data_IF_972070664341
#
_entry.id   IF_972070664341
#
_cell.length_a   1.000
_cell.length_b   1.000
_cell.length_c   1.000
_cell.angle_alpha   90.00
_cell.angle_beta   90.00
_cell.angle_gamma   90.00
#
_symmetry.space_group_name_H-M   'P 1'
#
loop_
_entity.id
_entity.type
_entity.pdbx_description
1 polymer ?
#
# COMPACT_ATOMS: atom_id res chain seq x y z
N UNK A 1 -32.62 17.32 26.05
CA UNK A 1 -32.02 16.92 25.23
C UNK A 1 -30.62 15.65 24.93
N UNK A 2 -31.08 14.62 25.15
CA UNK A 2 -29.24 13.93 25.31
C UNK A 2 -29.10 13.70 23.93
N UNK A 3 -27.86 13.66 23.86
CA UNK A 3 -27.09 14.26 22.47
C UNK A 3 -25.82 13.61 22.66
N UNK A 4 -25.21 13.32 23.42
CA UNK A 4 -24.04 12.84 24.12
C UNK A 4 -23.59 11.57 23.92
N UNK A 5 -22.55 10.61 23.03
CA UNK A 5 -22.24 9.42 23.08
C UNK A 5 -21.38 9.36 23.97
N UNK A 6 -20.89 8.73 25.79
CA UNK A 6 -20.33 8.63 26.79
C UNK A 6 -19.72 7.24 26.42
N UNK A 7 -18.51 7.48 26.21
CA UNK A 7 -16.64 6.18 26.34
C UNK A 7 -16.76 6.11 27.78
N UNK A 8 -17.06 4.92 28.28
CA UNK A 8 -16.63 4.20 29.48
C UNK A 8 -15.26 3.36 29.09
N UNK A 9 -14.05 3.28 29.94
CA UNK A 9 -13.20 2.27 29.54
C UNK A 9 -12.25 2.37 31.07
N UNK A 10 -11.31 1.53 30.22
CA UNK A 10 -10.11 1.46 31.79
C UNK A 10 -8.67 2.48 31.55
N UNK A 11 -8.99 3.13 32.33
CA UNK A 11 -7.54 4.63 32.22
C UNK A 11 -6.30 3.50 33.00
N UNK A 12 -5.22 3.71 32.39
CA UNK A 12 -4.79 4.46 30.92
C UNK A 12 -4.87 3.11 29.82
N UNK A 13 -5.26 1.78 30.48
CA UNK A 13 -4.63 0.90 29.67
C UNK A 13 -5.64 0.32 28.21
N UNK A 14 -6.87 0.80 28.15
CA UNK A 14 -7.87 1.02 26.92
C UNK A 14 -7.39 2.74 26.30
N UNK A 15 -6.55 3.29 26.97
CA UNK A 15 -6.83 4.19 26.42
C UNK A 15 -6.95 4.37 24.34
N UNK A 16 -6.11 3.52 23.92
CA UNK A 16 -5.90 3.39 22.13
C UNK A 16 -7.10 3.36 21.72
N UNK A 17 -7.84 2.34 21.98
CA UNK A 17 -9.24 2.06 21.45
C UNK A 17 -10.19 2.97 22.01
N UNK A 18 -10.14 3.62 23.06
CA UNK A 18 -11.28 4.91 23.31
C UNK A 18 -11.31 5.56 22.55
N UNK A 19 -9.74 6.80 22.38
CA UNK A 19 -9.53 7.29 21.51
C UNK A 19 -9.92 7.19 20.01
N UNK A 20 -9.36 6.08 19.91
CA UNK A 20 -9.68 5.81 18.28
C UNK A 20 -11.01 5.67 18.40
N UNK A 21 -11.85 4.84 18.93
CA UNK A 21 -13.62 5.03 18.44
C UNK A 21 -14.16 6.52 18.93
N UNK A 22 -13.36 7.14 19.52
CA UNK A 22 -13.91 8.48 19.66
C UNK A 22 -13.75 9.44 18.64
N UNK A 23 -12.72 9.00 17.59
CA UNK A 23 -12.38 10.15 17.03
C UNK A 23 -13.32 9.40 15.33
N UNK A 24 -13.31 8.69 15.54
CA UNK A 24 -14.04 7.82 14.57
C UNK A 24 -15.85 7.94 13.98
N UNK A 25 -16.28 8.32 15.44
CA UNK A 25 -17.37 8.84 15.82
C UNK A 25 -17.76 10.07 15.79
N UNK A 26 -16.98 10.92 16.19
CA UNK A 26 -16.68 12.59 16.14
C UNK A 26 -16.87 13.11 14.44
N UNK A 27 -15.78 12.04 13.66
CA UNK A 27 -15.76 12.31 12.19
C UNK A 27 -16.79 12.06 11.41
N UNK A 28 -17.96 11.54 11.81
CA UNK A 28 -19.14 11.16 11.50
C UNK A 28 -20.31 11.67 12.10
N UNK A 29 -19.84 12.84 12.70
CA UNK A 29 -21.02 13.23 13.59
C UNK A 29 -21.60 13.51 14.75
N UNK A 30 -21.29 12.45 15.16
CA UNK A 30 -21.89 12.24 16.64
C UNK A 30 -21.08 13.23 17.98
N UNK A 31 -21.88 13.63 18.76
CA UNK A 31 -20.68 14.58 19.91
C UNK A 31 -21.09 13.13 20.65
N UNK A 32 -19.19 13.05 21.09
CA UNK A 32 -18.80 11.99 22.30
C UNK A 32 -18.41 12.93 23.34
N UNK A 33 -17.84 12.10 24.24
CA UNK A 33 -17.41 12.44 25.52
C UNK A 33 -16.49 11.39 26.37
N UNK A 34 -15.17 11.28 26.48
CA UNK A 34 -14.47 10.12 26.56
C UNK A 34 -13.84 10.98 28.10
N UNK A 35 -13.37 10.35 28.95
CA UNK A 35 -12.84 11.22 30.11
C UNK A 35 -11.17 10.87 29.40
N UNK A 36 -10.66 11.69 29.42
CA UNK A 36 -8.85 11.85 28.33
C UNK A 36 -8.06 12.34 29.24
N UNK A 37 -7.54 13.44 30.17
CA UNK A 37 -6.96 13.76 30.62
C UNK A 37 -6.85 14.64 31.87
N UNK A 38 -5.96 14.19 33.39
CA UNK A 38 -6.24 14.34 34.45
C UNK A 38 -6.35 16.14 34.33
N UNK A 39 -7.42 16.53 35.24
CA UNK A 39 -7.85 17.84 35.92
C UNK A 39 -6.73 18.76 36.00
N UNK A 40 -6.67 19.98 35.37
CA UNK A 40 -5.16 20.90 35.80
C UNK A 40 -5.05 21.11 36.89
N UNK A 41 -5.72 20.44 38.56
CA UNK A 41 -5.90 20.44 39.82
C UNK A 41 -6.55 21.10 40.19
N UNK A 42 -7.62 20.68 41.35
CA UNK A 42 -9.09 21.40 41.84
C UNK A 42 -9.86 21.43 41.61
N UNK A 43 -10.58 20.56 40.58
CA UNK A 43 -12.16 20.06 40.70
C UNK A 43 -12.60 19.01 40.79
N UNK A 44 -13.91 18.90 41.04
CA UNK A 44 -14.63 17.60 41.91
C UNK A 44 -14.49 16.83 40.07
N UNK A 45 -13.43 16.06 40.09
CA UNK A 45 -13.70 14.64 39.27
C UNK A 45 -15.17 14.12 38.82
N UNK A 46 -15.96 13.53 40.14
CA UNK A 46 -17.15 12.98 39.87
C UNK A 46 -18.18 13.87 39.35
N UNK A 47 -18.01 14.96 39.60
CA UNK A 47 -19.13 16.06 39.66
C UNK A 47 -19.20 16.35 38.01
N UNK A 48 -18.26 15.90 37.07
CA UNK A 48 -17.87 16.22 35.88
C UNK A 48 -18.50 14.87 35.14
N UNK A 49 -17.93 13.98 35.26
CA UNK A 49 -18.80 12.74 34.93
C UNK A 49 -19.99 12.42 34.89
N UNK A 50 -20.84 12.23 36.07
CA UNK A 50 -22.01 12.71 36.71
C UNK A 50 -23.06 13.87 35.13
N UNK A 51 -22.55 14.66 35.00
CA UNK A 51 -22.93 15.79 33.98
C UNK A 51 -23.11 15.60 33.09
N UNK A 52 -22.10 14.49 32.54
CA UNK A 52 -21.30 14.27 31.60
C UNK A 52 -23.18 13.04 31.05
N UNK A 53 -23.65 11.84 31.76
CA UNK A 53 -24.01 11.09 31.77
C UNK A 53 -25.44 11.41 32.09
N UNK A 54 -25.69 12.53 32.40
CA UNK A 54 -27.19 12.95 32.54
C UNK A 54 -27.13 13.68 31.14
N UNK A 55 -26.28 13.87 30.24
CA UNK A 55 -26.20 14.25 29.22
C UNK A 55 -26.10 13.09 28.11
N UNK A 56 -26.33 11.67 28.45
CA UNK A 56 -25.63 11.02 27.27
C UNK A 56 -27.01 10.31 26.96
N UNK A 57 -26.77 9.47 25.32
CA UNK A 57 -28.15 9.27 25.23
C UNK A 57 -27.22 8.05 24.39
N UNK A 58 -26.56 7.76 24.95
CA UNK A 58 -25.90 6.13 25.16
C UNK A 58 -24.21 6.51 25.79
N UNK A 59 -24.04 5.09 26.01
CA UNK A 59 -23.19 4.90 27.35
C UNK A 59 -22.52 3.64 26.31
N UNK A 60 -20.74 3.48 25.72
CA UNK A 60 -20.39 2.39 25.30
C UNK A 60 -19.41 2.44 26.18
N UNK A 61 -19.37 1.29 26.90
CA UNK A 61 -18.71 0.50 27.58
C UNK A 61 -17.83 -0.46 27.23
N UNK A 62 -16.14 0.05 26.85
CA UNK A 62 -15.24 -1.05 26.95
C UNK A 62 -14.72 -2.04 27.54
N UNK A 63 -15.33 -3.08 26.87
CA UNK A 63 -15.16 -3.98 27.50
C UNK A 63 -13.86 -4.72 27.33
N UNK A 64 -12.72 -4.97 28.38
CA UNK A 64 -11.50 -5.76 28.19
C UNK A 64 -11.26 -6.45 29.86
N UNK A 65 -10.15 -7.36 29.60
CA UNK A 65 -9.71 -8.00 30.66
C UNK A 65 -9.10 -6.66 31.85
N UNK A 66 -8.82 -5.53 31.11
CA UNK A 66 -8.14 -4.00 32.03
C UNK A 66 -9.66 -3.87 33.42
N UNK A 67 -10.87 -3.94 32.51
CA UNK A 67 -11.77 -3.07 33.52
C UNK A 67 -11.98 -4.00 34.93
N UNK A 68 -10.62 -5.25 35.23
CA UNK A 68 -11.12 -5.78 36.39
C UNK A 68 -9.81 -5.81 37.31
N UNK A 69 -9.68 -5.42 38.43
CA UNK A 69 -8.23 -5.96 39.35
C UNK A 69 -7.82 -7.23 39.09
N UNK A 70 -6.56 -7.87 39.47
CA UNK A 70 -6.40 -8.81 39.56
C UNK A 70 -7.02 -10.16 40.30
N UNK A 71 -8.20 -9.34 41.37
CA UNK A 71 -8.53 -10.00 42.07
C UNK A 71 -9.89 -10.56 41.16
N UNK A 72 -10.16 -10.04 40.18
CA UNK A 72 -11.23 -10.36 39.66
C UNK A 72 -12.69 -9.32 39.82
N UNK A 73 -12.63 -8.16 40.21
CA UNK A 73 -13.01 -6.96 41.17
C UNK A 73 -13.38 -5.97 39.98
N UNK A 74 -14.19 -5.18 39.64
CA UNK A 74 -14.30 -4.33 38.42
C UNK A 74 -13.79 -3.26 38.85
N UNK A 75 -13.08 -2.37 38.62
CA UNK A 75 -12.48 -1.33 39.18
C UNK A 75 -13.94 -0.16 39.51
N UNK A 76 -13.18 0.28 40.40
CA UNK A 76 -14.58 1.28 41.13
C UNK A 76 -14.67 2.20 40.57
N UNK A 77 -14.23 3.15 39.34
CA UNK A 77 -14.49 4.05 38.43
C UNK A 77 -15.03 3.31 37.37
N UNK A 78 -15.01 2.37 37.08
CA UNK A 78 -16.23 1.65 36.12
C UNK A 78 -17.20 1.08 36.72
N UNK A 79 -16.98 0.43 37.60
CA UNK A 79 -18.18 0.23 38.57
C UNK A 79 -19.36 1.72 38.94
N UNK A 80 -19.09 2.75 39.36
CA UNK A 80 -19.57 3.76 39.69
C UNK A 80 -19.84 4.11 38.65
N UNK A 81 -19.51 4.16 37.35
CA UNK A 81 -20.29 4.76 36.25
C UNK A 81 -20.91 3.82 35.34
N UNK A 82 -20.92 2.67 35.50
CA UNK A 82 -21.79 1.10 35.14
C UNK A 82 -23.19 1.52 36.22
N UNK A 83 -22.77 1.95 37.30
CA UNK A 83 -23.93 1.90 38.68
C UNK A 83 -25.04 2.88 38.08
N UNK A 84 -24.04 4.51 38.15
CA UNK A 84 -24.82 5.22 37.33
C UNK A 84 -25.62 5.51 36.17
N UNK A 85 -25.08 4.78 35.36
CA UNK A 85 -25.67 4.92 34.14
C UNK A 85 -27.19 3.71 34.02
N UNK A 86 -26.88 2.69 34.91
CA UNK A 86 -27.88 1.65 34.81
C UNK A 86 -29.04 2.34 35.71
N UNK A 87 -28.89 3.18 37.26
CA UNK A 87 -29.88 3.83 37.61
C UNK A 87 -30.44 4.95 36.96
N UNK A 88 -29.67 5.76 35.42
CA UNK A 88 -30.48 6.54 34.61
C UNK A 88 -31.22 5.62 33.71
N UNK A 89 -31.10 4.87 33.10
CA UNK A 89 -32.10 3.84 32.22
C UNK A 89 -32.62 3.46 33.08
N UNK A 90 -32.65 3.29 34.26
CA UNK A 90 -33.93 2.15 35.18
C UNK A 90 -34.75 3.79 35.25
N UNK A 91 -34.63 4.83 35.52
CA UNK A 91 -35.51 6.04 36.06
C UNK A 91 -36.08 6.56 34.77
N UNK A 92 -35.21 6.67 33.50
CA UNK A 92 -36.11 6.93 32.24
C UNK A 92 -36.42 6.10 31.39
N UNK A 93 -36.31 4.93 31.80
CA UNK A 93 -36.91 3.86 31.16
C UNK A 93 -36.29 3.74 29.46
N UNK A 94 -34.76 3.96 29.39
CA UNK A 94 -33.65 3.62 28.38
C UNK A 94 -33.65 1.91 28.00
N UNK A 95 -33.90 1.83 26.68
CA UNK A 95 -33.58 0.43 26.04
C UNK A 95 -32.36 1.06 25.62
N UNK A 96 -31.31 -0.55 25.78
CA UNK A 96 -30.08 -0.40 25.19
C UNK A 96 -28.87 0.57 25.39
N UNK A 97 -29.09 1.32 26.72
CA UNK A 97 -28.91 2.21 27.49
C UNK A 97 -27.08 2.09 27.10
N UNK A 98 -26.51 1.02 28.04
CA UNK A 98 -24.74 0.44 28.34
C UNK A 98 -25.04 -0.79 26.65
N UNK A 99 -23.80 -0.27 26.15
CA UNK A 99 -23.91 -0.86 24.87
C UNK A 99 -22.46 -1.30 25.01
N UNK A 100 -21.83 -3.04 25.36
CA UNK A 100 -20.14 -3.22 25.21
C UNK A 100 -19.53 -3.30 24.48
N UNK A 101 -18.46 -3.23 24.58
CA UNK A 101 -17.60 -2.98 22.96
C UNK A 101 -16.65 -4.08 23.39
N UNK A 102 -16.09 -5.24 22.53
CA UNK A 102 -15.68 -6.54 23.15
C UNK A 102 -14.25 -6.41 22.47
N UNK A 103 -13.01 -6.01 23.15
CA UNK A 103 -11.90 -5.18 22.46
C UNK A 103 -10.75 -6.38 22.21
N UNK A 104 -10.67 -7.47 22.95
CA UNK A 104 -9.93 -8.49 23.67
C UNK A 104 -10.72 -9.78 23.50
N UNK A 105 -9.46 -10.84 23.88
CA UNK A 105 -9.82 -12.20 24.60
C UNK A 105 -10.60 -12.06 25.01
N UNK A 106 -10.88 -11.17 26.34
CA UNK A 106 -11.39 -10.94 27.94
C UNK A 106 -12.47 -12.35 27.28
N UNK A 107 -13.04 -13.10 28.90
CA UNK A 107 -14.10 -13.98 29.04
C UNK A 107 -15.16 -12.97 28.82
N UNK A 108 -16.58 -13.89 28.26
CA UNK A 108 -17.59 -12.80 28.90
C UNK A 108 -18.48 -12.84 30.04
N UNK A 109 -17.15 -13.66 30.76
CA UNK A 109 -18.14 -14.09 32.19
C UNK A 109 -17.56 -13.22 33.51
N UNK A 110 -16.75 -11.85 32.71
CA UNK A 110 -15.46 -11.41 33.76
C UNK A 110 -16.26 -10.44 34.74
N UNK A 111 -17.54 -9.99 34.59
CA UNK A 111 -18.41 -9.32 35.54
C UNK A 111 -19.64 -10.20 35.38
N UNK A 112 -20.28 -9.86 37.22
CA UNK A 112 -21.64 -10.56 37.13
C UNK A 112 -22.39 -9.59 36.50
N UNK A 113 -23.82 -10.09 35.83
CA UNK A 113 -24.52 -9.27 35.24
C UNK A 113 -24.11 -8.98 33.88
N UNK A 114 -23.24 -8.88 32.77
CA UNK A 114 -22.91 -9.27 31.68
C UNK A 114 -22.80 -9.82 30.75
N UNK A 115 -23.66 -11.39 30.58
CA UNK A 115 -23.79 -11.86 30.06
C UNK A 115 -25.04 -11.56 29.31
N UNK A 116 -26.12 -11.00 30.14
CA UNK A 116 -27.13 -11.14 29.78
C UNK A 116 -27.33 -9.85 28.72
N UNK A 117 -25.76 -9.06 27.89
CA UNK A 117 -26.45 -7.79 26.82
C UNK A 117 -25.31 -8.14 25.67
N UNK A 118 -25.70 -8.32 24.61
CA UNK A 118 -25.58 -8.30 23.69
C UNK A 118 -23.93 -7.50 22.94
N UNK A 119 -22.89 -8.19 23.14
CA UNK A 119 -21.31 -7.08 23.11
C UNK A 119 -21.38 -7.27 21.23
N UNK A 120 -20.62 -6.01 21.16
CA UNK A 120 -20.37 -5.98 19.38
C UNK A 120 -18.54 -6.11 19.46
N UNK A 121 -18.43 -6.98 18.73
CA UNK A 121 -17.13 -7.72 18.84
C UNK A 121 -16.17 -6.24 18.28
N UNK A 122 -15.41 -5.93 18.22
CA UNK A 122 -14.14 -5.30 18.18
C UNK A 122 -12.57 -6.02 18.18
N UNK A 123 -12.47 -6.91 18.64
CA UNK A 123 -11.48 -8.52 19.17
C UNK A 123 -10.95 -8.76 18.30
N UNK A 124 -11.25 -8.62 17.07
CA UNK A 124 -10.65 -9.35 15.53
C UNK A 124 -10.01 -7.98 14.85
N UNK A 125 -11.51 -7.39 14.16
CA UNK A 125 -11.23 -6.10 13.32
C UNK A 125 -11.80 -4.71 14.02
N UNK A 126 -11.10 -3.79 14.10
CA UNK A 126 -12.09 -2.28 14.64
C UNK A 126 -12.84 -1.68 13.56
N UNK A 127 -12.72 -2.33 12.20
CA UNK A 127 -13.42 -1.46 11.05
C UNK A 127 -14.91 -2.26 11.17
N UNK A 128 -14.42 -3.52 11.50
CA UNK A 128 -15.58 -4.32 11.23
C UNK A 128 -16.80 -4.34 12.38
N UNK A 129 -15.85 -3.88 13.67
CA UNK A 129 -17.36 -3.64 15.08
C UNK A 129 -17.69 -2.17 14.97
N UNK A 130 -17.03 -1.36 14.40
CA UNK A 130 -17.50 -0.12 13.81
C UNK A 130 -18.37 0.04 12.94
N UNK A 131 -18.52 -0.91 12.18
CA UNK A 131 -19.53 -1.31 10.97
C UNK A 131 -20.74 -1.73 11.92
N UNK A 132 -20.96 -2.25 12.81
CA UNK A 132 -21.57 -2.92 13.68
C UNK A 132 -22.30 -1.96 14.71
N UNK A 133 -21.73 -1.27 15.11
CA UNK A 133 -21.95 -0.28 16.04
C UNK A 133 -22.83 1.20 15.62
N UNK A 134 -22.04 1.24 14.41
CA UNK A 134 -22.97 2.12 13.52
C UNK A 134 -24.24 2.27 13.21
N UNK A 135 -24.73 0.46 12.35
CA UNK A 135 -25.91 -0.23 12.02
C UNK A 135 -26.87 0.50 13.44
N UNK A 136 -26.22 0.26 14.84
CA UNK A 136 -26.84 0.35 15.99
C UNK A 136 -27.36 1.39 16.43
N UNK A 137 -26.41 2.32 16.52
CA UNK A 137 -26.42 4.04 16.65
C UNK A 137 -27.79 4.49 15.78
N UNK A 138 -27.93 4.47 14.32
CA UNK A 138 -29.18 4.38 13.43
C UNK A 138 -29.97 4.11 13.55
N UNK A 139 -30.24 2.93 14.37
CA UNK A 139 -31.54 1.70 14.33
C UNK A 139 -31.99 2.58 15.60
N UNK A 140 -31.08 2.96 16.54
CA UNK A 140 -31.59 3.61 17.58
C UNK A 140 -31.68 5.06 18.29
N UNK A 141 -31.46 5.73 16.13
CA UNK A 141 -31.71 7.06 15.97
C UNK A 141 -31.12 8.17 17.06
N UNK A 142 -29.59 7.90 17.04
CA UNK A 142 -28.90 8.74 17.85
C UNK A 142 -28.73 9.76 17.05
N UNK A 143 -28.22 10.90 17.22
CA UNK A 143 -28.41 12.11 16.26
C UNK A 143 -26.83 12.49 15.78
N UNK A 144 -26.74 12.46 14.42
CA UNK A 144 -25.12 12.57 13.95
C UNK A 144 -25.21 14.41 12.97
N UNK A 145 -24.54 15.11 13.42
CA UNK A 145 -24.71 16.82 13.01
C UNK A 145 -23.19 16.67 11.78
N UNK A 146 -23.01 15.70 10.57
CA UNK A 146 -22.16 15.51 9.68
C UNK A 146 -22.17 17.01 8.85
N UNK A 147 -22.47 18.17 9.51
CA UNK A 147 -22.42 19.51 8.45
C UNK A 147 -21.66 20.56 9.17
N UNK A 148 -21.40 20.24 10.84
CA UNK A 148 -21.19 21.56 11.70
C UNK A 148 -20.85 21.41 12.65
N UNK A 149 -19.55 20.32 12.95
CA UNK A 149 -18.37 20.10 13.89
C UNK A 149 -17.08 20.29 13.10
N UNK A 150 -16.65 21.60 13.42
CA UNK A 150 -14.48 20.95 13.50
C UNK A 150 -14.48 20.76 14.80
N UNK A 151 -13.94 19.56 14.78
CA UNK A 151 -13.90 17.99 15.95
C UNK A 151 -12.18 18.97 16.49
N UNK A 152 -12.14 19.06 17.53
CA UNK A 152 -10.91 19.78 18.22
C UNK A 152 -9.85 18.66 18.42
N UNK A 153 -10.43 17.81 18.22
CA UNK A 153 -9.92 16.24 18.97
C UNK A 153 -9.62 15.42 17.83
N UNK A 154 -9.93 15.56 16.44
CA UNK A 154 -9.67 14.78 15.26
C UNK A 154 -8.48 15.84 14.68
N UNK A 155 -8.75 17.08 14.97
CA UNK A 155 -7.45 18.00 14.88
C UNK A 155 -5.93 17.54 15.92
N UNK A 156 -6.44 17.16 17.22
CA UNK A 156 -5.75 16.74 18.15
C UNK A 156 -4.92 15.05 18.22
N UNK A 157 -5.67 14.24 17.43
CA UNK A 157 -5.84 12.73 17.17
C UNK A 157 -4.76 13.07 15.71
N UNK A 158 -5.04 13.62 14.71
CA UNK A 158 -4.02 13.84 13.51
C UNK A 158 -3.17 14.29 14.14
N UNK A 159 -2.54 15.43 14.74
CA UNK A 159 -1.89 15.88 15.44
C UNK A 159 -0.96 15.19 16.45
N UNK A 160 -0.97 14.23 17.70
CA UNK A 160 -0.49 13.57 18.48
C UNK A 160 -0.20 12.21 18.73
N UNK A 161 -1.19 11.62 17.67
CA UNK A 161 -1.08 9.75 17.61
C UNK A 161 -0.90 9.43 16.01
N UNK A 162 -1.10 10.55 14.93
CA UNK A 162 -0.74 9.79 13.83
C UNK A 162 1.05 10.09 13.53
N UNK A 163 1.15 10.99 13.91
CA UNK A 163 2.92 11.51 13.50
C UNK A 163 2.15 13.35 13.40
N UNK A 164 3.19 14.24 13.46
CA UNK A 164 2.26 15.60 13.12
C UNK A 164 2.24 15.81 11.94
N UNK A 165 1.26 15.13 11.36
CA UNK A 165 1.24 15.66 9.76
C UNK A 165 -0.03 16.09 9.57
N UNK A 166 -0.27 17.35 9.92
CA UNK A 166 -1.46 18.26 9.62
C UNK A 166 -1.82 18.40 8.64
N UNK A 167 -2.86 17.87 7.79
CA UNK A 167 -3.45 18.14 6.22
C UNK A 167 -3.52 20.01 6.44
N UNK A 168 -2.55 20.39 5.30
CA UNK A 168 -2.81 22.06 4.71
C UNK A 168 -3.20 22.53 3.64
N UNK A 169 -4.47 23.52 3.35
CA UNK A 169 -4.91 23.83 1.88
C UNK A 169 -3.60 24.70 1.37
N UNK A 170 -2.72 23.44 0.62
CA UNK A 170 -1.38 24.11 -0.20
C UNK A 170 -1.28 23.01 -1.27
N UNK A 171 -1.59 23.92 -2.27
CA UNK A 171 -1.50 23.59 -3.97
C UNK A 171 -0.17 22.01 -3.65
N UNK A 172 -0.23 20.96 -3.75
CA UNK A 172 1.06 20.18 -3.99
C UNK A 172 0.63 19.42 -5.15
N UNK A 173 2.51 19.23 -5.81
CA UNK A 173 1.99 17.96 -6.96
C UNK A 173 2.70 16.95 -6.38
N UNK A 174 2.11 15.81 -6.71
CA UNK A 174 1.72 14.50 -5.98
C UNK A 174 2.34 13.45 -7.30
N UNK A 175 3.24 12.74 -7.21
CA UNK A 175 4.48 11.55 -8.12
C UNK A 175 3.61 10.57 -7.79
N UNK A 176 2.81 9.73 -8.84
CA UNK A 176 2.67 8.26 -8.50
C UNK A 176 3.73 7.48 -8.52
N UNK A 177 3.52 6.28 -8.07
CA UNK A 177 4.00 5.11 -8.68
C UNK A 177 3.92 4.58 -10.43
N UNK A 178 2.95 5.49 -11.08
CA UNK A 178 3.00 5.40 -12.56
C UNK A 178 3.25 5.45 -13.51
N UNK A 179 3.51 4.73 -14.63
CA UNK A 179 4.79 5.03 -15.37
C UNK A 179 4.49 4.88 -16.81
N UNK A 180 4.14 5.82 -17.15
CA UNK A 180 3.91 5.84 -18.90
C UNK A 180 4.71 5.54 -19.85
N UNK A 181 4.58 4.38 -21.06
CA UNK A 181 5.14 5.16 -22.32
C UNK A 181 4.69 5.83 -22.88
N UNK A 182 6.09 7.00 -23.65
CA UNK A 182 6.01 8.06 -24.26
C UNK A 182 5.68 7.40 -25.72
N UNK A 183 6.51 6.82 -26.14
CA UNK A 183 6.78 6.53 -27.82
C UNK A 183 6.55 5.17 -27.70
N UNK A 184 6.22 3.92 -28.12
CA UNK A 184 6.47 2.49 -28.98
C UNK A 184 5.80 2.29 -30.08
N UNK A 185 6.07 1.30 -31.09
CA UNK A 185 5.36 0.42 -31.97
C UNK A 185 4.00 0.27 -32.14
N UNK A 186 3.19 0.88 -32.93
CA UNK A 186 1.61 0.83 -33.23
C UNK A 186 1.27 -0.86 -33.14
N UNK A 187 2.11 -1.51 -33.39
CA UNK A 187 1.75 -3.51 -33.70
C UNK A 187 3.07 -4.06 -32.88
N UNK A 188 2.60 -5.40 -32.63
CA UNK A 188 3.23 -6.77 -32.09
C UNK A 188 3.08 -7.56 -32.80
N UNK A 189 3.51 -8.47 -32.28
CA UNK A 189 3.36 -9.81 -33.28
C UNK A 189 3.44 -11.04 -32.11
N UNK A 190 2.42 -11.94 -32.56
CA UNK A 190 2.54 -13.32 -31.76
C UNK A 190 3.27 -14.55 -32.83
N UNK A 191 4.22 -15.50 -32.50
CA UNK A 191 4.75 -16.63 -33.63
C UNK A 191 4.08 -17.37 -32.83
N UNK A 192 3.40 -18.69 -33.67
CA UNK A 192 3.63 -19.89 -32.74
C UNK A 192 4.04 -20.92 -33.57
N UNK A 193 5.01 -21.48 -32.56
CA UNK A 193 5.91 -23.10 -33.19
C UNK A 193 5.12 -24.11 -33.17
N UNK A 194 5.77 -25.24 -33.34
CA UNK A 194 5.12 -26.53 -33.31
C UNK A 194 5.80 -26.87 -32.16
N UNK A 195 6.41 -26.39 -31.03
CA UNK A 195 6.99 -26.82 -30.00
C UNK A 195 7.42 -25.54 -29.02
N UNK A 196 7.71 -25.99 -27.86
CA UNK A 196 8.32 -24.68 -27.06
C UNK A 196 10.02 -24.77 -27.62
N UNK A 197 10.38 -25.86 -27.67
CA UNK A 197 12.00 -25.98 -27.95
C UNK A 197 11.94 -25.39 -29.56
N UNK A 198 11.45 -25.22 -30.47
CA UNK A 198 11.74 -24.36 -31.47
C UNK A 198 10.78 -22.75 -31.10
N UNK A 199 10.43 -22.53 -30.06
CA UNK A 199 9.91 -21.11 -30.03
C UNK A 199 11.31 -20.24 -29.38
N UNK A 200 11.60 -21.28 -28.41
CA UNK A 200 12.80 -20.95 -27.56
C UNK A 200 13.86 -20.71 -27.97
N UNK A 201 14.33 -21.69 -29.44
CA UNK A 201 15.65 -21.16 -30.21
C UNK A 201 15.70 -20.04 -30.78
N UNK A 202 14.30 -19.78 -32.02
CA UNK A 202 13.90 -18.44 -32.26
C UNK A 202 13.81 -17.27 -31.15
N UNK A 203 13.69 -17.53 -30.24
CA UNK A 203 13.88 -16.53 -29.14
C UNK A 203 15.59 -16.32 -29.09
N UNK A 204 16.54 -17.38 -28.47
CA UNK A 204 17.75 -16.81 -28.53
C UNK A 204 18.51 -16.54 -29.14
N UNK A 205 18.13 -16.88 -30.63
CA UNK A 205 18.38 -16.45 -31.70
C UNK A 205 18.49 -14.97 -32.04
N UNK A 206 17.37 -14.15 -31.34
CA UNK A 206 17.05 -12.91 -31.41
C UNK A 206 16.96 -12.09 -30.43
N UNK A 207 18.49 -12.09 -29.70
CA UNK A 207 18.62 -11.98 -28.32
C UNK A 207 18.91 -10.66 -28.45
N UNK A 208 18.99 -9.65 -29.26
CA UNK A 208 19.26 -8.07 -29.87
C UNK A 208 18.29 -7.64 -29.30
N UNK A 209 16.83 -7.83 -29.34
CA UNK A 209 15.68 -7.24 -28.87
C UNK A 209 15.15 -7.95 -28.26
N UNK A 210 13.70 -7.09 -26.99
CA UNK A 210 13.04 -8.17 -25.93
C UNK A 210 11.71 -9.24 -27.11
N UNK A 211 11.97 -10.04 -26.61
CA UNK A 211 10.78 -11.18 -26.54
C UNK A 211 10.24 -12.00 -25.95
N UNK A 212 9.20 -12.17 -25.35
CA UNK A 212 8.60 -13.11 -24.60
C UNK A 212 8.75 -14.39 -25.13
N UNK A 213 8.33 -15.52 -24.10
CA UNK A 213 7.74 -16.61 -24.58
C UNK A 213 6.89 -17.24 -23.50
N UNK A 214 5.93 -17.68 -24.08
CA UNK A 214 4.76 -18.75 -23.13
C UNK A 214 4.44 -19.82 -24.25
N UNK A 215 4.81 -20.54 -23.69
CA UNK A 215 4.87 -22.20 -24.14
C UNK A 215 5.23 -22.39 -25.65
N UNK A 216 4.74 -22.61 -26.94
CA UNK A 216 5.42 -22.27 -28.28
C UNK A 216 4.99 -21.30 -28.41
N UNK A 217 4.84 -20.13 -28.14
CA UNK A 217 4.49 -19.19 -28.73
C UNK A 217 4.96 -17.89 -28.36
N UNK A 218 6.11 -16.95 -29.16
CA UNK A 218 6.76 -15.84 -28.57
C UNK A 218 6.14 -14.51 -29.33
N UNK A 219 6.22 -13.78 -28.52
CA UNK A 219 6.06 -12.25 -29.10
C UNK A 219 6.47 -11.46 -29.24
N UNK A 220 6.80 -10.14 -30.08
CA UNK A 220 7.57 -9.06 -30.35
C UNK A 220 7.03 -8.44 -31.02
N UNK A 221 8.15 -6.50 -30.95
CA UNK A 221 7.08 -5.67 -32.01
C UNK A 221 8.03 -5.87 -33.44
N UNK A 222 9.17 -6.91 -33.40
CA UNK A 222 9.47 -6.76 -34.72
C UNK A 222 8.72 -7.86 -35.49
N UNK A 223 8.48 -7.96 -37.01
CA UNK A 223 7.77 -8.44 -37.94
C UNK A 223 8.51 -9.43 -38.13
N UNK A 224 9.35 -9.06 -38.30
CA UNK A 224 11.21 -9.17 -38.88
C UNK A 224 11.99 -10.55 -38.22
N UNK A 225 11.46 -11.37 -37.78
CA UNK A 225 11.93 -11.96 -36.63
C UNK A 225 13.77 -13.16 -37.64
N UNK A 226 14.66 -13.24 -37.53
CA UNK A 226 15.73 -14.40 -38.30
C UNK A 226 15.20 -16.03 -37.43
N UNK A 227 14.88 -16.35 -38.57
CA UNK A 227 14.26 -17.74 -38.50
C UNK A 227 15.27 -18.73 -38.81
N UNK A 228 16.51 -18.56 -39.13
CA UNK A 228 17.64 -19.01 -39.58
C UNK A 228 18.35 -19.64 -38.54
N UNK A 229 18.19 -21.26 -37.91
CA UNK A 229 19.04 -21.71 -36.79
C UNK A 229 20.04 -22.87 -37.12
N UNK A 230 21.44 -22.60 -36.62
CA UNK A 230 22.29 -23.44 -37.18
C UNK A 230 22.38 -24.50 -35.94
N UNK A 231 22.52 -25.97 -37.21
CA UNK A 231 22.45 -26.74 -36.17
C UNK A 231 23.35 -28.07 -37.02
N UNK A 232 24.32 -28.38 -36.26
CA UNK A 232 24.94 -29.82 -36.79
C UNK A 232 26.12 -29.34 -38.07
N UNK A 233 26.44 -27.86 -38.15
CA UNK A 233 27.36 -27.15 -39.48
C UNK A 233 26.06 -27.26 -40.58
N UNK A 234 24.53 -27.50 -40.23
CA UNK A 234 23.61 -26.84 -41.44
C UNK A 234 22.95 -25.50 -41.11
N UNK A 235 22.21 -25.19 -41.69
CA UNK A 235 21.34 -23.60 -41.34
C UNK A 235 19.96 -24.42 -41.87
N UNK A 236 19.24 -24.27 -40.91
CA UNK A 236 17.94 -24.89 -40.76
C UNK A 236 16.67 -23.72 -40.51
N UNK A 237 16.24 -23.60 -41.20
CA UNK A 237 14.75 -22.35 -40.89
C UNK A 237 13.35 -22.97 -40.34
N UNK A 238 13.28 -22.56 -39.18
CA UNK A 238 12.59 -22.77 -38.33
C UNK A 238 11.24 -21.56 -38.76
N UNK A 239 9.87 -21.90 -39.72
CA UNK A 239 9.47 -21.16 -39.70
C UNK A 239 8.10 -21.34 -38.02
N UNK A 240 7.38 -20.17 -38.08
CA UNK A 240 6.42 -20.15 -37.14
C UNK A 240 5.16 -21.24 -38.21
N UNK A 241 4.30 -21.61 -37.24
CA UNK A 241 3.37 -22.25 -37.93
C UNK A 241 1.81 -21.21 -38.17
N UNK A 242 1.89 -20.63 -37.30
CA UNK A 242 0.94 -19.66 -37.72
C UNK A 242 1.30 -18.38 -37.04
N UNK A 243 1.26 -16.80 -37.63
CA UNK A 243 2.09 -15.34 -37.41
C UNK A 243 0.77 -14.82 -37.31
N UNK A 244 0.13 -14.25 -36.19
CA UNK A 244 -0.44 -13.01 -35.35
C UNK A 244 -0.13 -11.87 -35.61
N UNK A 245 -0.76 -10.66 -36.26
CA UNK A 245 0.00 -9.49 -36.34
C UNK A 245 -1.63 -8.32 -35.52
N UNK A 246 -1.35 -7.41 -34.18
CA UNK A 246 -2.42 -6.96 -33.20
C UNK A 246 -1.57 -5.58 -33.17
N UNK A 247 -3.01 -4.71 -33.81
CA UNK A 247 -2.38 -3.25 -33.09
C UNK A 247 -2.88 -2.90 -31.91
N UNK A 248 -1.99 -1.82 -31.13
CA UNK A 248 -2.38 -1.33 -29.81
C UNK A 248 -3.97 -1.24 -29.47
N UNK A 249 -4.61 -0.72 -30.04
CA UNK A 249 -6.03 -0.62 -30.43
C UNK A 249 -6.62 -1.78 -30.05
N UNK A 250 -6.35 -2.74 -30.92
CA UNK A 250 -6.85 -4.34 -30.17
C UNK A 250 -6.83 -4.96 -29.07
N UNK A 251 -5.92 -4.34 -28.66
CA UNK A 251 -5.37 -4.84 -27.16
C UNK A 251 -6.13 -3.80 -26.10
N UNK A 252 -5.84 -2.56 -26.54
CA UNK A 252 -6.86 -1.94 -25.36
C UNK A 252 -8.26 -1.73 -25.36
N UNK A 253 -8.98 -1.92 -27.05
CA UNK A 253 -10.37 -1.66 -26.70
C UNK A 253 -10.77 -2.68 -27.07
N UNK A 254 -9.95 -3.93 -27.03
CA UNK A 254 -10.03 -5.55 -27.37
C UNK A 254 -10.88 -5.54 -28.71
N UNK A 255 -10.75 -7.20 -29.09
CA UNK A 255 -11.33 -7.61 -30.45
C UNK A 255 -12.14 -9.01 -30.11
N UNK A 256 -12.88 -9.55 -30.92
CA UNK A 256 -13.72 -10.49 -30.98
C UNK A 256 -12.67 -12.20 -31.64
N UNK A 257 -12.57 -13.30 -31.36
CA UNK A 257 -11.92 -14.05 -32.17
C UNK A 257 -12.67 -15.39 -31.40
N UNK A 258 -12.92 -16.54 -32.01
CA UNK A 258 -13.59 -17.91 -32.00
C UNK A 258 -12.31 -18.80 -31.94
N UNK A 259 -11.20 -18.28 -31.79
CA UNK A 259 -9.92 -19.18 -32.00
C UNK A 259 -9.24 -18.68 -31.45
N UNK A 260 -7.70 -19.48 -31.60
CA UNK A 260 -6.62 -18.85 -30.44
C UNK A 260 -6.19 -18.00 -31.70
N UNK A 261 -5.79 -17.26 -31.42
CA UNK A 261 -5.69 -16.07 -30.04
C UNK A 261 -6.84 -15.67 -29.78
N UNK A 262 -7.54 -15.56 -28.46
CA UNK A 262 -8.64 -14.52 -27.96
C UNK A 262 -7.65 -13.42 -27.50
N UNK A 263 -8.79 -12.07 -27.49
CA UNK A 263 -8.46 -11.44 -26.68
C UNK A 263 -7.31 -11.16 -25.37
N UNK A 264 -8.18 -11.93 -24.29
CA UNK A 264 -7.43 -12.23 -23.35
C UNK A 264 -5.69 -13.28 -23.45
N UNK A 265 -5.95 -13.89 -24.42
CA UNK A 265 -4.43 -14.43 -25.28
C UNK A 265 -4.01 -13.50 -25.45
N UNK A 266 -3.78 -12.68 -26.35
CA UNK A 266 -3.32 -11.67 -27.14
C UNK A 266 -2.98 -10.26 -25.94
N UNK A 267 -3.56 -10.11 -25.03
CA UNK A 267 -2.97 -8.93 -23.45
C UNK A 267 -2.28 -9.75 -22.48
N UNK A 268 -2.54 -10.87 -22.53
CA UNK A 268 -1.46 -12.07 -21.39
C UNK A 268 -0.10 -11.59 -22.36
N UNK A 269 0.04 -12.19 -23.83
CA UNK A 269 1.15 -12.15 -24.54
C UNK A 269 1.60 -10.84 -24.75
N UNK A 270 1.02 -9.51 -24.83
CA UNK A 270 1.16 -8.23 -25.15
C UNK A 270 2.08 -7.76 -23.68
N UNK A 271 1.22 -8.09 -22.40
CA UNK A 271 1.87 -7.85 -21.22
C UNK A 271 2.94 -8.27 -20.81
N UNK A 272 3.39 -10.29 -20.99
CA UNK A 272 4.59 -10.33 -20.60
C UNK A 272 5.49 -10.03 -21.72
N UNK A 273 5.74 -9.33 -23.23
CA UNK A 273 6.44 -8.77 -24.06
C UNK A 273 6.78 -7.75 -23.21
N UNK A 274 5.29 -6.59 -22.70
CA UNK A 274 6.09 -5.44 -22.06
C UNK A 274 6.93 -5.68 -20.54
N UNK A 275 6.53 -6.76 -19.91
CA UNK A 275 7.48 -6.88 -19.11
C UNK A 275 9.27 -7.14 -19.28
N UNK A 276 9.43 -8.20 -20.46
CA UNK A 276 10.28 -8.65 -21.19
C UNK A 276 11.02 -6.91 -21.57
N UNK A 277 10.08 -6.03 -22.44
CA UNK A 277 10.91 -5.14 -22.84
C UNK A 277 11.59 -4.26 -21.49
N UNK A 278 10.58 -3.88 -20.41
CA UNK A 278 11.21 -3.16 -18.74
C UNK A 278 12.34 -3.94 -18.46
N UNK A 279 12.66 -5.38 -18.72
CA UNK A 279 13.48 -6.35 -17.68
C UNK A 279 14.64 -6.14 -18.72
N UNK A 280 14.79 -5.81 -20.07
CA UNK A 280 16.10 -5.45 -20.77
C UNK A 280 16.77 -4.53 -20.68
N UNK A 281 15.37 -3.30 -20.44
CA UNK A 281 16.10 -1.61 -19.79
C UNK A 281 16.61 -1.55 -18.61
N UNK A 282 16.62 -2.49 -17.90
CA UNK A 282 16.86 -2.68 -16.30
C UNK A 282 17.93 -3.46 -16.32
N UNK A 283 18.27 -4.89 -17.03
CA UNK A 283 19.75 -4.98 -17.32
C UNK A 283 20.54 -4.29 -18.13
N UNK A 284 20.26 -3.64 -18.94
CA UNK A 284 21.01 -2.51 -20.18
C UNK A 284 21.50 -1.47 -18.92
N UNK A 285 20.63 -0.95 -17.92
CA UNK A 285 21.20 -0.01 -16.86
C UNK A 285 21.86 -0.44 -15.69
N UNK A 286 22.26 -2.06 -15.75
CA UNK A 286 23.03 -2.42 -14.94
C UNK A 286 22.42 -2.91 -13.51
N UNK A 287 20.75 -2.64 -13.85
CA UNK A 287 20.34 -2.95 -12.53
C UNK A 287 20.10 -4.79 -12.25
N UNK A 288 19.87 -5.33 -11.51
CA UNK A 288 19.81 -6.79 -10.63
C UNK A 288 18.90 -7.35 -10.38
N UNK A 289 18.79 -8.20 -10.69
CA UNK A 289 17.54 -8.66 -9.92
C UNK A 289 17.17 -9.57 -8.93
N UNK A 290 16.62 -9.94 -8.15
CA UNK A 290 15.93 -10.71 -6.93
C UNK A 290 14.65 -10.92 -6.86
N UNK A 291 14.19 -12.52 -6.59
CA UNK A 291 12.86 -12.64 -6.46
C UNK A 291 12.84 -12.81 -5.09
N UNK A 292 11.65 -12.24 -4.51
CA UNK A 292 10.80 -11.67 -2.94
C UNK A 292 10.46 -13.13 -3.18
N UNK A 293 9.91 -12.97 -2.06
CA UNK A 293 9.34 -14.13 -0.78
C UNK A 293 7.68 -14.61 -1.67
N UNK A 294 7.51 -13.45 -2.22
CA UNK A 294 6.02 -13.61 -3.02
C UNK A 294 6.31 -13.93 -4.40
N UNK A 295 7.78 -14.35 -4.70
CA UNK A 295 7.66 -14.74 -6.19
C UNK A 295 7.96 -13.31 -7.41
N UNK A 296 7.94 -12.00 -7.02
CA UNK A 296 7.87 -11.28 -7.34
C UNK A 296 9.59 -10.52 -7.68
N UNK A 297 9.83 -10.38 -8.86
CA UNK A 297 11.49 -9.81 -8.90
C UNK A 297 11.36 -8.08 -8.76
N UNK A 298 12.29 -7.65 -7.59
CA UNK A 298 12.69 -6.52 -7.36
C UNK A 298 14.21 -6.55 -8.14
N UNK A 299 14.30 -5.40 -8.84
CA UNK A 299 15.19 -4.71 -9.54
C UNK A 299 16.34 -3.80 -8.76
N UNK A 300 16.79 -3.90 -8.70
CA UNK A 300 18.38 -2.76 -7.45
C UNK A 300 19.92 -2.42 -8.34
N UNK A 301 20.43 -1.45 -8.18
CA UNK A 301 21.60 -1.31 -8.40
C UNK A 301 22.52 -1.73 -7.94
N UNK A 302 23.51 -2.89 -7.74
CA UNK A 302 24.34 -2.85 -7.33
C UNK A 302 25.37 -1.83 -6.85
N UNK A 303 26.38 -2.03 -6.18
CA UNK A 303 27.54 -1.63 -5.83
C UNK A 303 28.68 -1.92 -6.62
N UNK A 304 28.58 -1.21 -7.97
CA UNK A 304 30.22 -1.48 -8.91
C UNK A 304 30.91 -0.56 -8.46
N UNK A 305 30.73 0.16 -8.25
CA UNK A 305 31.64 1.55 -7.76
C UNK A 305 31.65 2.57 -6.46
N UNK A 306 32.22 3.66 -6.01
CA UNK A 306 32.08 4.58 -5.45
C UNK A 306 30.32 5.08 -5.60
N UNK A 307 29.49 4.98 -4.24
CA UNK A 307 28.34 5.88 -4.19
C UNK A 307 28.51 6.99 -4.69
N UNK A 308 27.32 6.87 -5.78
CA UNK A 308 27.22 8.23 -6.42
C UNK A 308 25.70 8.70 -6.12
N UNK A 309 25.42 10.02 -6.15
CA UNK A 309 24.00 10.72 -6.26
C UNK A 309 23.99 10.78 -7.61
N UNK A 310 22.25 10.59 -7.87
CA UNK A 310 22.04 10.74 -8.98
C UNK A 310 21.08 12.33 -8.57
N UNK A 311 21.43 13.24 -9.53
CA UNK A 311 20.90 14.44 -9.94
C UNK A 311 19.84 14.66 -10.64
N UNK A 312 18.83 15.52 -10.51
CA UNK A 312 17.59 15.97 -11.31
C UNK A 312 17.29 17.27 -10.61
N UNK A 313 16.41 17.94 -11.27
CA UNK A 313 15.24 18.50 -11.36
C UNK A 313 14.10 18.39 -10.84
N UNK A 314 13.23 18.69 -10.39
CA UNK A 314 11.82 18.41 -10.44
C UNK A 314 11.33 18.93 -11.50
N UNK A 315 9.93 18.07 -11.83
CA UNK A 315 9.49 18.58 -13.00
C UNK A 315 8.53 19.95 -12.85
N UNK A 316 8.88 20.54 -14.24
CA UNK A 316 8.36 22.11 -14.10
C UNK A 316 8.39 22.71 -12.38
N UNK A 317 10.19 22.75 -12.01
CA UNK A 317 10.69 23.39 -11.16
C UNK A 317 11.75 23.43 -11.48
N UNK A 318 12.22 24.47 -10.07
CA UNK A 318 13.97 25.06 -10.84
C UNK A 318 14.47 24.21 -9.19
N UNK A 319 13.72 23.38 -8.28
CA UNK A 319 13.97 22.79 -7.16
C UNK A 319 15.38 21.30 -7.93
N UNK A 320 16.32 21.84 -7.26
CA UNK A 320 17.42 21.03 -7.24
C UNK A 320 17.52 19.20 -6.75
N UNK A 321 17.44 18.11 -6.66
CA UNK A 321 17.83 17.11 -6.16
C UNK A 321 18.88 16.60 -6.14
N UNK A 322 19.68 15.34 -4.97
CA UNK A 322 20.59 15.09 -5.48
C UNK A 322 20.18 13.87 -4.45
N UNK A 323 20.03 12.26 -4.55
CA UNK A 323 19.74 11.32 -4.12
C UNK A 323 20.67 9.86 -4.65
N UNK A 324 21.04 9.52 -3.39
CA UNK A 324 21.87 8.08 -3.88
C UNK A 324 20.74 6.67 -3.88
N UNK A 325 20.81 6.51 -4.72
CA UNK A 325 19.95 5.12 -4.39
C UNK A 325 20.30 3.40 -4.22
N UNK A 326 21.88 3.47 -3.36
CA UNK A 326 22.76 2.88 -2.54
C UNK A 326 23.37 3.61 -1.75
N UNK A 327 23.66 2.78 -0.45
CA UNK A 327 24.54 3.46 0.69
C UNK A 327 24.69 2.51 1.87
N UNK A 328 25.76 2.71 2.77
CA UNK A 328 26.39 2.06 3.70
C UNK A 328 25.50 1.90 4.93
N UNK A 329 25.48 0.79 5.52
CA UNK A 329 24.57 0.93 6.80
C UNK A 329 25.51 0.04 7.64
N UNK A 330 26.04 1.01 8.86
CA UNK A 330 26.78 0.23 9.84
C UNK A 330 26.62 -1.84 10.46
N UNK A 331 27.49 -2.29 10.47
CA UNK A 331 26.80 -3.51 10.93
C UNK A 331 26.29 -4.58 9.86
N UNK A 332 25.69 -3.91 9.12
CA UNK A 332 24.80 -4.92 8.19
C UNK A 332 25.47 -4.95 6.70
N UNK A 333 26.03 -3.71 5.82
CA UNK A 333 26.55 -3.87 4.66
C UNK A 333 26.21 -2.96 4.16
N UNK A 334 25.37 -3.06 2.81
CA UNK A 334 24.63 -2.08 2.01
C UNK A 334 23.25 -2.36 2.09
N UNK A 335 22.37 -0.93 2.11
CA UNK A 335 21.14 -0.90 1.56
C UNK A 335 21.00 -0.13 0.50
N UNK A 336 20.09 -0.92 -0.76
CA UNK A 336 19.61 -0.80 -1.89
C UNK A 336 18.32 -0.15 -2.18
N UNK A 337 18.08 0.88 -3.04
CA UNK A 337 16.09 1.22 -3.27
C UNK A 337 16.85 0.58 -4.66
N UNK A 338 15.30 -0.23 -4.40
CA UNK A 338 14.76 -1.34 -5.73
C UNK A 338 13.15 -1.20 -5.60
N UNK A 339 13.30 -1.64 -7.28
CA UNK A 339 11.55 -1.89 -7.47
C UNK A 339 10.70 -2.75 -8.31
N UNK A 340 10.12 -2.99 -7.44
CA UNK A 340 9.04 -4.48 -8.36
C UNK A 340 8.27 -3.48 -9.37
N UNK A 341 8.09 -4.68 -10.41
CA UNK A 341 7.43 -4.21 -11.31
C UNK A 341 6.05 -4.67 -12.80
N UNK A 342 4.70 -4.06 -12.67
CA UNK A 342 3.77 -4.59 -13.34
C UNK A 342 3.41 -4.21 -14.62
N UNK A 343 3.11 -4.92 -15.70
CA UNK A 343 2.69 -3.94 -16.99
C UNK A 343 1.74 -3.40 -17.00
N UNK A 344 1.05 -2.28 -17.13
CA UNK A 344 -0.23 -1.74 -16.71
C UNK A 344 -0.75 -1.25 -18.28
N UNK A 345 -2.28 -1.56 -18.07
CA UNK A 345 -2.43 -1.49 -19.72
C UNK A 345 -4.21 -0.02 -19.09
N UNK A 346 -4.19 -0.15 -18.70
CA UNK A 346 -5.58 0.56 -17.47
C UNK A 346 -5.45 1.07 -16.54
N UNK A 347 -5.32 2.55 -15.93
CA UNK A 347 -6.26 3.30 -16.57
C UNK A 347 -5.01 4.22 -18.33
N UNK A 348 -3.53 3.65 -17.77
CA UNK A 348 -2.75 3.99 -18.66
C UNK A 348 -1.59 2.78 -19.35
N UNK A 349 -1.08 3.13 -20.38
CA UNK A 349 -0.14 2.17 -20.89
C UNK A 349 1.07 2.15 -20.73
N UNK A 350 1.75 1.47 -19.59
CA UNK A 350 2.78 1.53 -19.37
C UNK A 350 3.13 0.17 -18.09
N UNK A 351 3.65 1.11 -16.85
CA UNK A 351 3.87 0.09 -15.54
C UNK A 351 3.53 0.57 -13.98
N UNK A 352 3.50 -0.26 -13.60
CA UNK A 352 3.21 0.74 -12.13
C UNK A 352 4.31 -0.24 -11.18
N UNK A 353 5.14 0.77 -10.14
CA UNK A 353 6.32 0.62 -9.52
C UNK A 353 6.05 0.63 -8.26
N UNK A 354 6.93 -0.68 -7.52
CA UNK A 354 6.70 -0.65 -5.86
C UNK A 354 8.06 -0.66 -5.15
N UNK A 355 8.23 0.11 -5.35
CA UNK A 355 9.69 0.55 -3.90
C UNK A 355 9.84 -0.56 -2.76
N UNK A 356 11.03 -0.60 -2.44
CA UNK A 356 11.61 -1.83 -2.05
C UNK A 356 13.08 -1.05 -1.18
N UNK A 357 13.19 -1.56 -0.23
CA UNK A 357 14.75 -1.45 0.17
C UNK A 357 15.19 -2.92 0.52
N UNK A 358 16.44 -3.46 -0.40
CA UNK A 358 17.25 -4.47 -0.19
C UNK A 358 18.43 -4.55 1.01
N UNK A 359 18.69 -5.55 1.15
CA UNK A 359 20.18 -5.29 1.94
C UNK A 359 21.02 -6.74 1.19
N UNK A 360 22.21 -5.94 1.61
CA UNK A 360 23.82 -7.05 0.82
C UNK A 360 24.95 -7.23 1.58
N UNK A 361 25.51 -7.71 1.84
CA UNK A 361 26.42 -7.69 2.61
C UNK A 361 27.89 -7.29 2.21
N UNK A 362 27.93 -7.60 0.87
CA UNK A 362 29.14 -7.16 -0.34
C UNK A 362 29.04 -6.59 -0.77
N UNK A 363 27.52 -5.16 -0.71
CA UNK A 363 27.02 -4.75 -2.69
C UNK A 363 26.51 -5.53 -3.54
N UNK A 364 26.51 -6.56 -3.49
CA UNK A 364 26.22 -7.63 -5.23
C UNK A 364 24.88 -8.56 -4.25
N UNK A 365 25.15 -9.22 -3.79
CA UNK A 365 24.72 -10.47 -3.33
C UNK A 365 23.92 -10.09 -1.36
N UNK A 366 22.35 -10.64 -1.60
CA UNK A 366 20.98 -10.20 -0.96
C UNK A 366 21.74 -10.92 0.27
N UNK A 367 21.57 -10.32 1.99
CA UNK A 367 21.74 -11.75 2.73
C UNK A 367 20.32 -12.26 2.90
N UNK A 368 20.25 -13.42 2.44
CA UNK A 368 19.40 -14.82 2.21
C UNK A 368 18.24 -15.17 3.88
N UNK A 369 19.13 -14.21 5.13
CA UNK A 369 17.95 -14.29 6.15
C UNK A 369 17.15 -13.46 6.20
N UNK A 370 15.56 -13.87 5.81
CA UNK A 370 14.57 -13.02 5.73
C UNK A 370 14.63 -12.11 6.67
N UNK A 371 14.57 -12.67 8.19
CA UNK A 371 14.04 -12.17 9.23
C UNK A 371 15.15 -10.65 9.32
N UNK A 372 16.51 -10.92 9.28
CA UNK A 372 17.60 -9.90 8.89
C UNK A 372 17.15 -8.80 7.83
N UNK A 373 16.75 -9.46 6.47
CA UNK A 373 16.50 -8.38 5.45
C UNK A 373 14.80 -7.54 6.35
N UNK A 374 14.26 -7.87 7.23
CA UNK A 374 12.71 -7.37 7.51
C UNK A 374 13.29 -6.48 8.64
N UNK A 375 13.72 -7.07 9.18
CA UNK A 375 14.47 -6.22 10.38
C UNK A 375 15.23 -4.84 9.83
N UNK A 376 15.80 -4.94 8.87
CA UNK A 376 17.03 -3.93 8.36
C UNK A 376 15.96 -2.70 7.40
N UNK A 377 15.24 -3.62 6.67
CA UNK A 377 13.71 -3.06 6.44
C UNK A 377 13.35 -1.58 6.95
N UNK A 378 12.93 -2.55 8.43
CA UNK A 378 12.00 -1.51 9.35
C UNK A 378 12.99 -0.14 9.71
N UNK A 379 14.09 -0.89 10.47
CA UNK A 379 15.45 0.27 10.87
C UNK A 379 15.53 1.26 9.63
N UNK A 380 15.79 0.35 8.58
CA UNK A 380 16.49 1.45 7.74
C UNK A 380 14.77 2.80 7.23
N UNK A 381 13.92 2.07 7.00
CA UNK A 381 12.64 3.16 6.35
C UNK A 381 12.01 3.48 7.85
N UNK A 382 12.18 3.50 8.89
CA UNK A 382 11.40 4.66 10.12
C UNK A 382 11.73 5.38 9.69
N UNK A 383 12.91 6.32 9.41
CA UNK A 383 13.24 7.79 8.33
C UNK A 383 12.58 7.99 7.24
N UNK A 384 12.00 6.81 6.48
CA UNK A 384 11.47 7.25 4.87
C UNK A 384 10.40 7.74 5.20
N UNK A 385 10.10 8.93 5.16
CA UNK A 385 8.69 9.37 4.94
C UNK A 385 8.65 9.47 3.33
N UNK A 386 6.92 10.09 3.02
CA UNK A 386 6.49 9.95 1.73
C UNK A 386 7.57 11.09 0.40
N UNK A 387 8.26 12.42 0.91
CA UNK A 387 9.68 12.97 0.26
C UNK A 387 10.82 12.33 0.34
N UNK A 388 11.42 11.17 1.10
CA UNK A 388 12.20 10.28 1.27
C UNK A 388 12.11 9.65 -0.65
N UNK A 389 10.70 8.76 -0.25
CA UNK A 389 10.54 7.55 -0.72
C UNK A 389 10.79 8.29 -2.63
N UNK A 390 9.70 9.45 -2.58
CA UNK A 390 9.33 10.01 -3.39
C UNK A 390 10.93 10.03 -4.24
N UNK A 391 11.91 10.65 -3.53
CA UNK A 391 12.91 11.28 -4.25
C UNK A 391 13.76 9.70 -4.90
N UNK A 392 13.79 8.95 -4.19
CA UNK A 392 14.27 7.46 -4.93
C UNK A 392 13.69 7.00 -5.60
N UNK A 393 12.32 7.11 -5.79
CA UNK A 393 11.76 6.84 -6.82
C UNK A 393 12.28 7.43 -8.18
N UNK A 394 11.98 9.12 -8.18
CA UNK A 394 12.52 9.61 -9.12
C UNK A 394 14.26 9.73 -9.32
N UNK A 395 14.74 9.90 -8.70
CA UNK A 395 16.32 9.39 -8.87
C UNK A 395 16.49 7.82 -9.35
N UNK A 396 15.32 7.22 -8.90
CA UNK A 396 15.88 5.56 -9.87
C UNK A 396 15.53 5.73 -11.26
N UNK A 397 14.46 6.47 -11.68
CA UNK A 397 13.81 6.75 -13.16
C UNK A 397 14.73 7.39 -13.86
N UNK A 398 15.49 8.45 -13.13
CA UNK A 398 16.30 9.39 -13.76
C UNK A 398 17.67 8.54 -13.73
N UNK A 399 18.34 7.93 -13.54
CA UNK A 399 19.36 6.58 -13.37
C UNK A 399 19.32 5.73 -14.73
N UNK A 400 18.03 5.65 -15.86
CA UNK A 400 17.71 4.59 -16.35
C UNK A 400 18.09 5.37 -17.54
N UNK A 401 18.04 7.05 -18.15
CA UNK A 401 18.46 8.12 -19.12
C UNK A 401 19.72 7.54 -19.60
N UNK A 402 19.33 7.35 -21.11
CA UNK A 402 20.93 6.81 -21.65
C UNK A 402 21.83 7.88 -22.24
N UNK A 403 22.47 8.12 -23.23
CA UNK A 403 23.29 9.17 -23.30
C UNK A 403 22.86 10.47 -23.76
N UNK A 404 21.55 10.51 -24.55
CA UNK A 404 21.31 11.25 -25.26
C UNK A 404 19.63 12.05 -24.40
N UNK A 405 19.80 11.62 -23.00
CA UNK A 405 18.97 11.64 -21.79
C UNK A 405 17.64 11.18 -22.02
N UNK A 406 17.15 10.40 -22.81
CA UNK A 406 15.85 9.75 -23.14
C UNK A 406 16.07 8.25 -22.14
N UNK A 407 14.43 7.72 -21.49
CA UNK A 407 14.83 6.27 -20.99
C UNK A 407 14.43 5.72 -22.27
N UNK A 408 14.89 4.86 -23.03
CA UNK A 408 14.59 4.27 -24.10
C UNK A 408 15.17 2.55 -24.46
N UNK A 409 14.77 1.93 -25.29
CA UNK A 409 15.25 0.38 -25.43
C UNK A 409 14.81 0.20 -27.37
N UNK A 410 15.72 -0.29 -27.61
CA UNK A 410 15.70 -1.11 -28.75
C UNK A 410 14.65 -2.08 -29.09
N UNK A 411 13.33 -2.31 -29.77
CA UNK A 411 12.62 -3.61 -30.12
C UNK A 411 12.01 -4.06 -30.90
N UNK A 412 12.73 -3.66 -32.01
CA UNK A 412 12.81 -4.38 -33.49
C UNK A 412 14.69 -4.03 -34.12
N UNK A 413 14.89 -5.19 -34.89
CA UNK A 413 15.98 -4.98 -35.40
C UNK A 413 16.37 -4.15 -36.38
N UNK A 414 15.33 -3.63 -36.86
CA UNK A 414 15.61 -1.96 -38.05
C UNK A 414 15.53 -0.73 -36.95
N UNK A 415 15.97 -0.93 -35.95
CA UNK A 415 15.77 0.10 -34.53
C UNK A 415 14.47 0.64 -34.27
N UNK A 416 13.53 0.60 -34.40
CA UNK A 416 12.47 0.89 -33.57
C UNK A 416 12.53 0.87 -32.52
N UNK A 417 11.88 1.89 -31.65
CA UNK A 417 12.16 2.06 -29.72
C UNK A 417 10.90 2.51 -29.26
N UNK A 418 10.62 1.89 -28.13
CA UNK A 418 10.33 2.03 -27.22
C UNK A 418 10.74 2.96 -26.27
N UNK A 419 10.29 4.43 -25.87
CA UNK A 419 10.51 5.21 -24.70
C UNK A 419 9.49 5.39 -23.72
N UNK A 420 10.13 5.22 -22.71
CA UNK A 420 9.18 5.53 -21.50
C UNK A 420 9.38 7.26 -20.92
N UNK A 421 8.41 7.89 -20.38
CA UNK A 421 8.01 8.71 -19.98
C UNK A 421 9.39 9.17 -18.92
N UNK A 422 9.74 10.72 -19.03
CA UNK A 422 11.06 11.21 -17.92
C UNK A 422 10.61 10.82 -16.71
N UNK A 423 9.19 11.45 -16.41
CA UNK A 423 8.33 11.12 -14.98
C UNK A 423 7.93 10.23 -14.92
N UNK A 424 7.22 9.68 -13.38
CA UNK A 424 5.99 9.26 -13.41
C UNK A 424 4.63 10.03 -13.81
N UNK A 425 3.29 9.65 -13.89
CA UNK A 425 2.63 10.45 -14.10
C UNK A 425 2.18 11.22 -12.51
N UNK A 426 1.42 12.34 -12.54
CA UNK A 426 2.19 13.17 -12.05
C UNK A 426 0.58 14.07 -12.01
N UNK A 427 -0.30 14.61 -10.30
CA UNK A 427 -1.39 14.93 -9.78
C UNK A 427 -1.28 15.71 -9.04
N UNK A 428 -2.35 16.81 -9.19
CA UNK A 428 -2.59 18.36 -8.39
C UNK A 428 -3.29 18.03 -7.21
N UNK A 429 -3.07 18.46 -6.47
CA UNK A 429 -4.04 18.38 -5.16
C UNK A 429 -4.28 19.72 -4.69
N UNK A 430 -5.35 20.14 -3.67
CA UNK A 430 -5.64 21.81 -3.85
C UNK A 430 -5.11 21.80 -1.41
N UNK A 431 -4.59 20.35 -1.40
CA UNK A 431 -4.59 19.63 -0.48
C UNK A 431 -3.06 18.94 -0.03
N UNK A 432 -2.19 19.15 0.72
CA UNK A 432 -0.79 19.19 1.30
C UNK A 432 -0.58 18.63 2.57
N UNK A 433 -0.09 18.43 2.94
CA UNK A 433 0.63 17.85 4.05
C UNK A 433 2.22 17.88 5.05
N UNK A 434 2.63 18.27 6.35
CA UNK A 434 3.96 18.56 6.48
C UNK A 434 4.43 17.22 6.83
N UNK A 435 5.43 16.77 5.89
CA UNK A 435 5.85 15.31 6.31
C UNK A 435 6.60 15.22 7.71
N UNK A 436 6.34 14.38 8.52
CA UNK A 436 6.99 14.28 10.19
C UNK A 436 8.36 14.36 9.96
N UNK A 437 8.90 14.98 11.34
CA UNK A 437 9.61 15.64 11.70
C UNK A 437 10.63 14.07 12.77
N UNK A 438 9.75 13.13 13.03
CA UNK A 438 9.85 12.50 14.16
C UNK A 438 10.42 11.12 13.39
N UNK A 439 11.03 10.20 14.34
CA UNK A 439 10.60 8.90 13.87
C UNK A 439 9.89 8.39 14.14
N UNK A 440 9.10 7.17 12.94
CA UNK A 440 7.99 6.44 13.29
C UNK A 440 8.49 5.21 14.19
N UNK A 441 7.76 5.32 15.46
CA UNK A 441 7.35 4.14 16.20
C UNK A 441 8.12 2.69 15.35
N UNK A 442 8.29 2.47 15.57
CA UNK A 442 8.40 0.47 14.92
C UNK A 442 7.34 -0.28 15.15
N UNK A 443 6.78 -0.30 16.35
CA UNK A 443 5.52 -0.57 16.91
C UNK A 443 4.17 0.00 16.12
N UNK A 444 4.07 1.00 15.35
CA UNK A 444 3.29 1.62 14.55
C UNK A 444 3.33 1.27 13.50
N UNK A 445 4.49 0.43 12.84
CA UNK A 445 4.39 0.14 11.22
C UNK A 445 3.51 -1.50 11.99
N UNK A 446 2.35 -1.20 11.35
CA UNK A 446 1.12 -2.18 10.78
C UNK A 446 2.06 -3.19 10.08
N UNK A 447 1.72 -4.37 10.16
CA UNK A 447 2.03 -5.41 8.88
C UNK A 447 0.92 -5.68 8.04
N UNK A 448 0.98 -4.86 7.10
CA UNK A 448 0.34 -4.57 6.28
C UNK A 448 0.50 -6.07 5.20
N UNK A 449 -0.57 -7.23 6.15
CA UNK A 449 -0.72 -8.47 5.36
C UNK A 449 -1.24 -7.68 3.71
N UNK A 450 -0.71 -7.67 2.58
CA UNK A 450 -0.92 -7.60 1.17
C UNK A 450 -2.14 -9.00 1.00
N UNK A 451 -3.33 -8.71 0.80
CA UNK A 451 -4.23 -9.94 0.29
C UNK A 451 -4.05 -10.22 -1.11
N UNK A 452 -3.34 -11.00 -0.97
CA UNK A 452 -3.41 -11.85 -2.31
C UNK A 452 -4.42 -11.96 -3.29
N UNK A 453 -4.83 -11.06 -3.73
CA UNK A 453 -5.70 -11.33 -4.63
C UNK A 453 -5.54 -12.60 -5.54
N UNK A 454 -7.21 -13.22 -5.31
CA UNK A 454 -6.87 -14.55 -5.64
C UNK A 454 -6.82 -15.13 -6.79
N UNK A 455 -6.25 -13.97 -7.91
CA UNK A 455 -6.10 -14.23 -9.44
C UNK A 455 -4.70 -14.81 -9.64
N UNK A 456 -3.56 -14.75 -8.15
CA UNK A 456 -1.91 -15.26 -9.05
C UNK A 456 -2.19 -16.80 -8.10
N UNK A 457 -2.86 -17.53 -7.87
CA UNK A 457 -2.60 -18.55 -7.64
C UNK A 457 -2.71 -20.38 -8.68
N UNK A 458 -3.43 -19.68 -9.32
CA UNK A 458 -3.41 -20.58 -10.84
C UNK A 458 -2.53 -20.28 -11.52
N UNK A 459 -1.44 -21.28 -12.28
CA UNK A 459 -0.47 -21.22 -13.27
C UNK A 459 0.61 -20.62 -14.05
#
# INVERSE_FOLDING_TARGET
MRDTIFISHATPADNDFSIWITSRLEMLGYKVWIDKEGLLGGERFWATIQKALDRSIKVLFVYSKNIVTTEGILRQGIENELEYAKSIAAQDGLQDFIIPLHIDNSSYHLVIGQPNINHIPFNNNWADGLKQLLKKLEKDNVPSNFGNQKSSFSEWYENEYISNCSIIPHEERYYTSWWSIAEMPNRFYMYQFANTAQAKAIRDLNKEIPISLLSNCISSFDGNLNFSVQRDNEMIEVRPEHTFAFSLTDILDGFMSEKFPQHRDAENHFKRLMYCVIANLFRRAGLWKHEMSNKRLAYFLPKYDKITKVKFIYPESTRKKAKALLGEMRGVGFWHYGVSIQPTLFPFLGFSLKSHILFTSDGFQLIDDEKKQHSFRRKKGKRLFNEAWRDLLLAFIQRLKNKDGEISIQVTLQGEQIKLKEWPEMLISEMGYIDPDAEMSVDKIEDYYEDLTAEEAND
#
